data_IF_949946133393
#
_entry.id   IF_949946133393
#
_cell.length_a   1.000
_cell.length_b   1.000
_cell.length_c   1.000
_cell.angle_alpha   90.00
_cell.angle_beta   90.00
_cell.angle_gamma   90.00
#
_symmetry.space_group_name_H-M   'P 1'
#
loop_
_entity.id
_entity.type
_entity.pdbx_description
1 polymer ?
#
# COMPACT_ATOMS: atom_id res chain seq x y z
N UNK A 1 19.04 -7.27 -8.09
CA UNK A 1 17.39 -7.59 -8.99
C UNK A 1 16.85 -8.89 -9.20
N UNK A 2 17.94 -9.40 -10.83
CA UNK A 2 17.71 -10.33 -11.25
C UNK A 2 17.08 -11.34 -10.50
N UNK A 3 17.73 -12.28 -10.20
CA UNK A 3 17.36 -13.56 -8.73
C UNK A 3 16.19 -13.32 -8.07
N UNK A 4 15.88 -12.32 -7.95
CA UNK A 4 14.47 -11.65 -6.96
C UNK A 4 13.52 -11.33 -8.02
N UNK A 5 13.79 -11.24 -9.16
CA UNK A 5 12.42 -10.65 -10.02
C UNK A 5 12.35 -12.10 -10.17
N UNK A 6 13.14 -13.14 -10.89
CA UNK A 6 12.84 -14.68 -10.90
C UNK A 6 11.70 -15.15 -9.58
N UNK A 7 12.55 -15.15 -8.68
CA UNK A 7 11.83 -15.58 -7.19
C UNK A 7 10.15 -14.95 -7.06
N UNK A 8 10.24 -13.59 -7.44
CA UNK A 8 9.05 -12.96 -7.50
C UNK A 8 7.91 -13.57 -8.70
N UNK A 9 8.47 -14.16 -9.47
CA UNK A 9 8.09 -14.05 -10.86
C UNK A 9 7.46 -12.50 -11.64
N UNK A 10 8.35 -11.92 -11.33
CA UNK A 10 7.84 -10.10 -11.58
C UNK A 10 8.91 -10.49 -13.19
N UNK A 11 9.10 -9.08 -14.19
CA UNK A 11 9.87 -9.17 -15.34
C UNK A 11 10.97 -8.06 -14.51
N UNK A 12 10.63 -7.00 -13.64
CA UNK A 12 11.46 -6.60 -13.39
C UNK A 12 11.88 -6.13 -11.73
N UNK A 13 12.44 -6.28 -11.19
CA UNK A 13 12.76 -5.69 -9.34
C UNK A 13 13.55 -4.95 -9.38
N UNK A 14 13.54 -3.81 -8.39
CA UNK A 14 14.41 -2.53 -7.55
C UNK A 14 15.05 -2.45 -6.57
N UNK A 15 16.10 -2.62 -6.11
CA UNK A 15 16.36 -2.37 -4.59
C UNK A 15 16.62 -1.05 -4.40
N UNK A 16 16.14 -1.14 -3.01
CA UNK A 16 16.08 0.42 -2.20
C UNK A 16 16.54 -0.08 -0.44
N UNK A 17 16.71 1.48 -0.39
CA UNK A 17 17.10 1.93 1.12
C UNK A 17 16.29 0.73 2.08
N UNK A 18 14.78 0.65 1.81
CA UNK A 18 13.52 0.23 3.20
C UNK A 18 12.59 -0.12 2.19
N UNK A 19 11.87 -0.88 3.39
CA UNK A 19 10.74 -1.31 2.77
C UNK A 19 9.65 -0.40 2.54
N UNK A 20 9.80 0.46 3.35
CA UNK A 20 8.98 1.98 3.21
C UNK A 20 9.06 2.47 1.92
N UNK A 21 10.36 2.82 2.05
CA UNK A 21 10.89 3.60 0.23
C UNK A 21 10.02 2.58 -0.47
N UNK A 22 9.69 1.41 -0.65
CA UNK A 22 9.35 0.12 -1.76
C UNK A 22 8.26 0.55 -1.61
N UNK A 23 7.49 0.87 -1.09
CA UNK A 23 5.67 1.19 -0.55
C UNK A 23 5.75 2.47 -1.16
N UNK A 24 6.39 3.52 -0.79
CA UNK A 24 6.22 4.82 -0.81
C UNK A 24 6.65 5.06 -2.62
N UNK A 25 7.53 4.52 -3.39
CA UNK A 25 8.21 4.82 -4.66
C UNK A 25 6.79 3.92 -5.83
N UNK A 26 6.18 2.93 -5.32
CA UNK A 26 5.89 2.34 -5.88
C UNK A 26 4.21 3.23 -6.04
N UNK A 27 4.22 4.00 -4.93
CA UNK A 27 2.69 4.68 -4.77
C UNK A 27 2.61 5.98 -6.13
N UNK A 28 4.24 6.22 -5.69
CA UNK A 28 4.23 7.22 -6.56
C UNK A 28 4.07 7.01 -8.49
N UNK A 29 4.91 5.83 -8.33
CA UNK A 29 4.93 5.01 -9.68
C UNK A 29 3.59 5.08 -10.38
N UNK A 30 2.57 4.72 -9.69
CA UNK A 30 1.07 4.62 -9.99
C UNK A 30 0.42 5.72 -9.74
N UNK A 31 0.74 6.99 -9.85
CA UNK A 31 0.64 8.23 -9.85
C UNK A 31 -0.17 8.84 -8.74
N UNK A 32 -0.22 8.46 -7.29
CA UNK A 32 -1.09 8.49 -6.57
C UNK A 32 -0.19 9.84 -5.79
N UNK A 33 -0.63 10.81 -5.26
CA UNK A 33 -0.53 12.01 -4.90
C UNK A 33 -1.21 13.10 -3.58
N UNK A 34 -1.24 14.38 -4.24
CA UNK A 34 -2.04 14.97 -3.11
C UNK A 34 -3.46 14.78 -3.31
N UNK A 35 -4.67 14.64 -2.57
CA UNK A 35 -5.76 14.40 -2.88
C UNK A 35 -6.46 13.35 -2.96
N UNK A 36 -5.04 12.04 -3.01
CA UNK A 36 -5.81 10.72 -3.49
C UNK A 36 -6.35 10.32 -1.87
N UNK A 37 -6.60 8.87 -2.05
CA UNK A 37 -6.72 7.96 -0.88
C UNK A 37 -6.61 6.86 -1.12
N UNK A 38 -5.78 6.37 -0.08
CA UNK A 38 -5.04 4.67 -0.53
C UNK A 38 -5.79 4.26 0.95
N UNK A 39 -6.22 2.92 0.09
CA UNK A 39 -6.98 2.18 1.51
C UNK A 39 -6.23 1.12 1.64
N UNK A 40 -6.23 0.74 3.53
CA UNK A 40 -5.26 -0.03 3.62
C UNK A 40 -6.02 -0.29 5.20
N UNK A 41 -5.22 -1.24 5.84
CA UNK A 41 -5.56 -1.86 7.27
C UNK A 41 -4.84 -0.70 8.77
N UNK A 42 -5.39 -0.61 9.93
CA UNK A 42 -4.71 -0.32 11.43
C UNK A 42 -3.99 -1.27 11.56
N UNK A 43 -4.26 -2.31 11.23
CA UNK A 43 -3.34 -3.90 11.87
C UNK A 43 -1.93 -3.75 10.97
N UNK A 44 -1.71 -2.73 10.87
CA UNK A 44 -0.13 -2.73 10.05
C UNK A 44 1.15 -2.39 11.10
N UNK A 45 1.95 -2.40 10.53
CA UNK A 45 3.44 -1.51 11.36
C UNK A 45 3.27 -0.23 10.46
N UNK A 46 3.76 0.92 11.26
CA UNK A 46 3.33 2.29 10.85
C UNK A 46 3.67 2.56 9.30
N UNK A 47 5.08 2.09 8.93
CA UNK A 47 5.29 2.65 7.85
C UNK A 47 4.56 2.39 6.68
N UNK A 48 3.50 1.64 6.68
CA UNK A 48 2.46 1.09 5.28
C UNK A 48 1.60 2.78 5.60
N UNK A 49 1.22 2.89 6.64
CA UNK A 49 0.55 4.35 6.45
C UNK A 49 1.20 5.78 6.39
N UNK A 50 2.54 5.18 6.83
CA UNK A 50 3.45 6.73 7.07
C UNK A 50 4.13 6.66 5.37
N UNK A 51 4.35 5.55 4.65
CA UNK A 51 4.59 5.49 2.87
C UNK A 51 3.37 5.84 2.00
N UNK A 52 2.27 6.21 2.24
CA UNK A 52 1.06 6.79 1.89
C UNK A 52 0.69 8.41 1.84
N UNK A 53 1.29 9.11 3.49
CA UNK A 53 1.52 9.59 3.46
C UNK A 53 2.73 10.42 3.17
N UNK A 54 3.83 10.03 2.95
CA UNK A 54 4.54 10.55 2.13
C UNK A 54 4.38 10.51 0.84
N UNK A 55 3.14 10.40 0.25
CA UNK A 55 3.29 10.81 -1.01
C UNK A 55 2.09 11.86 -1.27
N UNK A 56 1.75 12.37 0.22
CA UNK A 56 1.00 13.60 0.30
C UNK A 56 -0.79 12.84 -0.01
N UNK A 57 -0.77 11.85 -0.06
CA UNK A 57 -2.13 10.56 -0.38
C UNK A 57 -2.60 10.76 1.45
N UNK A 58 -4.01 10.68 1.32
CA UNK A 58 -4.75 9.81 2.97
C UNK A 58 -4.73 8.77 3.15
N UNK A 59 -4.09 7.84 4.11
CA UNK A 59 -5.02 6.56 4.25
C UNK A 59 -6.57 6.72 4.55
N UNK A 60 -6.86 5.68 4.33
CA UNK A 60 -8.19 5.38 4.25
C UNK A 60 -8.38 3.88 5.03
N UNK A 61 -8.66 3.73 6.23
CA UNK A 61 -8.51 2.39 6.93
C UNK A 61 -9.87 1.15 7.19
N UNK A 62 -9.95 0.23 6.54
CA UNK A 62 -10.92 -0.91 6.30
C UNK A 62 -10.10 -1.42 7.99
N UNK A 63 -11.21 -2.16 8.49
CA UNK A 63 -11.07 -3.27 9.85
C UNK A 63 -10.54 -4.40 9.29
N UNK A 64 -10.20 -5.34 9.59
CA UNK A 64 -9.87 -6.75 9.92
C UNK A 64 -10.42 -8.05 9.34
N UNK A 65 -10.60 -9.10 9.52
CA UNK A 65 -11.23 -9.89 9.87
C UNK A 65 -10.18 -11.14 10.70
N UNK A 66 -10.75 -10.84 11.82
CA UNK A 66 -10.44 -10.86 13.11
C UNK A 66 -9.81 -13.32 13.26
N UNK A 67 -10.45 -13.61 11.91
CA UNK A 67 -9.43 -14.79 11.85
C UNK A 67 -8.29 -14.80 11.09
N UNK A 68 -8.23 -13.84 10.09
CA UNK A 68 -7.19 -13.90 9.36
C UNK A 68 -5.73 -12.78 9.76
N UNK A 69 -6.63 -11.63 10.60
CA UNK A 69 -5.63 -10.43 10.73
C UNK A 69 -5.77 -9.55 9.58
N UNK A 70 -5.93 -10.17 8.28
CA UNK A 70 -6.15 -9.44 6.95
C UNK A 70 -7.07 -8.68 6.68
N UNK A 71 -7.16 -7.66 5.21
CA UNK A 71 -8.98 -6.49 5.50
C UNK A 71 -9.93 -7.78 5.53
N UNK A 72 -10.60 -6.70 5.96
CA UNK A 72 -11.90 -7.47 5.70
C UNK A 72 -12.41 -6.77 4.71
N UNK A 73 -12.75 -7.93 3.83
CA UNK A 73 -12.77 -7.59 2.37
C UNK A 73 -14.34 -7.10 2.03
N UNK A 74 -15.33 -7.54 2.74
CA UNK A 74 -16.63 -7.16 3.00
C UNK A 74 -16.93 -5.75 3.18
N UNK A 75 -16.03 -5.22 3.95
CA UNK A 75 -16.07 -3.80 4.31
C UNK A 75 -15.39 -3.12 3.71
N UNK A 76 -14.63 -3.57 2.50
CA UNK A 76 -13.81 -2.84 1.96
C UNK A 76 -14.99 -1.57 0.73
N UNK A 77 -15.70 -2.01 0.07
CA UNK A 77 -16.79 -1.59 -0.52
C UNK A 77 -17.26 -0.22 0.02
N UNK A 78 -17.28 -0.33 1.50
CA UNK A 78 -17.74 1.19 2.00
C UNK A 78 -16.88 2.06 2.03
N UNK A 79 -15.51 1.48 2.02
CA UNK A 79 -14.02 2.77 2.08
C UNK A 79 -14.11 3.35 0.74
N UNK A 80 -14.32 3.12 -0.60
CA UNK A 80 -14.38 3.16 -1.89
C UNK A 80 -14.59 4.67 -2.14
N UNK A 81 -14.60 5.53 -2.52
CA UNK A 81 -14.72 7.10 -2.95
C UNK A 81 -13.87 7.20 -4.71
N UNK A 82 -14.55 8.39 -5.06
CA UNK A 82 -14.03 9.00 -6.03
C UNK A 82 -12.42 9.03 -6.15
N UNK A 83 -11.86 9.55 -5.00
CA UNK A 83 -10.76 9.88 -4.40
C UNK A 83 -9.62 8.88 -4.76
N UNK A 84 -10.35 7.46 -4.19
CA UNK A 84 -9.59 6.19 -4.37
C UNK A 84 -8.68 5.09 -5.45
#
# INVERSE_FOLDING_TARGET
EEVFAQFCKCKHAVGLGSGTEAVWLALIACGVGPGDEVITVPMTFMATAEAISYCGAKPVFVDVDERTYTMDATALSGALTSRT
#
